data_IF_675074283374
#
_entry.id   IF_675074283374
#
_cell.length_a   1.000
_cell.length_b   1.000
_cell.length_c   1.000
_cell.angle_alpha   90.00
_cell.angle_beta   90.00
_cell.angle_gamma   90.00
#
_symmetry.space_group_name_H-M   'P 1'
#
loop_
_entity.id
_entity.type
_entity.pdbx_description
1 polymer ?
#
# COMPACT_ATOMS: atom_id res chain seq x y z
N UNK A 1 3.48 -16.43 22.09
CA UNK A 1 2.86 -16.09 20.69
C UNK A 1 4.23 -16.49 20.05
N UNK A 2 3.72 -17.40 18.60
CA UNK A 2 4.33 -17.13 17.69
C UNK A 2 4.15 -16.13 16.80
N UNK A 3 5.50 -15.22 16.88
CA UNK A 3 5.47 -13.93 15.91
C UNK A 3 4.66 -14.25 13.93
N UNK A 4 3.65 -13.71 13.92
CA UNK A 4 3.18 -13.60 12.89
C UNK A 4 4.10 -13.42 11.97
N UNK A 5 4.16 -14.20 10.73
CA UNK A 5 5.43 -14.10 9.64
C UNK A 5 4.73 -12.85 8.48
N UNK A 6 5.36 -11.87 9.04
CA UNK A 6 5.18 -10.87 8.12
C UNK A 6 6.07 -10.67 6.93
N UNK A 7 5.36 -10.04 5.51
CA UNK A 7 6.26 -10.34 4.37
C UNK A 7 6.55 -8.51 3.87
N UNK A 8 7.37 -7.49 3.23
CA UNK A 8 7.35 -6.87 2.64
C UNK A 8 7.00 -7.11 1.11
N UNK A 9 6.42 -6.63 0.36
CA UNK A 9 6.17 -6.88 -0.80
C UNK A 9 6.57 -5.51 -2.05
N UNK A 10 7.70 -5.05 -2.95
CA UNK A 10 7.29 -3.81 -3.37
C UNK A 10 8.03 -4.26 -4.79
N UNK A 11 7.37 -3.54 -5.75
CA UNK A 11 7.77 -3.82 -7.54
C UNK A 11 8.64 -2.29 -7.13
N UNK A 12 9.96 -2.82 -8.58
CA UNK A 12 10.60 -1.77 -8.71
C UNK A 12 11.64 -1.99 -9.92
N UNK A 13 11.69 -0.99 -11.07
CA UNK A 13 12.38 -0.68 -12.22
C UNK A 13 13.95 -0.32 -12.47
N UNK A 14 13.93 0.42 -10.61
CA UNK A 14 15.23 1.32 -10.52
C UNK A 14 16.23 -0.27 -10.14
N UNK A 15 17.83 0.40 -10.04
CA UNK A 15 18.84 -0.01 -9.35
C UNK A 15 18.72 -0.01 -7.87
N UNK A 16 19.41 -0.55 -7.42
CA UNK A 16 18.99 -0.58 -5.95
C UNK A 16 19.29 0.94 -5.39
N UNK A 17 18.46 1.73 -4.59
CA UNK A 17 18.56 2.99 -4.48
C UNK A 17 18.68 3.10 -2.71
N UNK A 18 18.74 4.61 -2.31
CA UNK A 18 18.50 4.82 -0.97
C UNK A 18 16.98 3.94 -0.46
N UNK A 19 15.75 4.32 -0.93
CA UNK A 19 14.62 3.41 -0.16
C UNK A 19 14.94 2.05 -0.06
N UNK A 20 15.08 1.51 -1.12
CA UNK A 20 15.48 -0.06 -1.35
C UNK A 20 16.45 -0.53 -0.39
N UNK A 21 17.37 0.35 0.02
CA UNK A 21 18.32 -0.07 1.05
C UNK A 21 17.97 0.20 2.48
N UNK A 22 17.27 0.79 2.55
CA UNK A 22 16.45 1.69 4.18
C UNK A 22 15.38 0.11 4.47
N UNK A 23 14.63 0.00 3.48
CA UNK A 23 13.35 -1.09 3.50
C UNK A 23 14.56 -2.73 3.54
N UNK A 24 15.62 -3.28 3.07
CA UNK A 24 16.58 -4.20 3.03
C UNK A 24 17.05 -4.44 4.61
N UNK A 25 17.79 -3.01 4.97
CA UNK A 25 17.94 -2.58 6.56
C UNK A 25 16.80 -2.86 7.62
N UNK A 26 15.57 -2.54 7.64
CA UNK A 26 14.78 -2.52 8.23
C UNK A 26 13.98 -3.27 8.76
N UNK A 27 13.87 -4.42 7.38
CA UNK A 27 13.43 -5.71 7.32
C UNK A 27 14.21 -6.71 8.10
N UNK A 28 15.29 -6.79 7.77
CA UNK A 28 16.53 -7.47 7.99
C UNK A 28 16.79 -7.44 9.81
N UNK A 29 16.68 -6.14 10.03
CA UNK A 29 16.87 -5.91 11.42
C UNK A 29 15.23 -6.70 12.26
N UNK A 30 14.56 -6.85 11.94
CA UNK A 30 12.85 -7.31 11.76
C UNK A 30 12.56 -8.37 12.03
N UNK A 31 13.46 -9.37 10.59
CA UNK A 31 12.79 -10.90 10.30
C UNK A 31 11.70 -10.51 9.73
N UNK A 32 11.66 -9.48 8.51
CA UNK A 32 10.68 -9.16 8.05
C UNK A 32 11.33 -10.02 6.17
N UNK A 33 10.31 -10.49 5.38
CA UNK A 33 10.69 -11.33 4.29
C UNK A 33 10.77 -10.09 3.20
N UNK A 34 11.45 -9.74 2.40
CA UNK A 34 11.25 -8.40 1.60
C UNK A 34 11.58 -9.02 0.21
N UNK A 35 10.02 -9.28 -0.61
CA UNK A 35 10.02 -9.57 -1.85
C UNK A 35 9.90 -8.59 -2.53
N UNK A 36 10.95 -8.39 -3.57
CA UNK A 36 11.03 -7.32 -4.71
C UNK A 36 11.26 -7.79 -6.19
N UNK A 37 9.61 -7.53 -6.82
CA UNK A 37 9.40 -7.58 -8.19
C UNK A 37 9.92 -6.88 -9.07
N UNK A 38 11.00 -7.27 -9.68
CA UNK A 38 10.97 -6.54 -11.11
C UNK A 38 10.31 -6.22 -12.28
N UNK A 39 10.79 -5.53 -13.49
CA UNK A 39 10.24 -6.12 -14.82
C UNK A 39 11.09 -5.61 -15.71
N UNK A 40 11.19 -5.61 -16.83
CA UNK A 40 11.89 -5.44 -17.88
C UNK A 40 12.81 -4.26 -17.82
N UNK A 41 12.71 -2.95 -17.50
CA UNK A 41 13.82 -2.20 -16.81
C UNK A 41 14.77 -2.55 -15.97
N UNK A 42 14.05 -3.62 -14.85
CA UNK A 42 15.25 -3.38 -14.01
C UNK A 42 16.44 -3.98 -13.96
N UNK A 43 17.51 -3.53 -13.33
CA UNK A 43 19.20 -4.47 -13.77
C UNK A 43 19.13 -5.74 -13.88
N UNK A 44 19.45 -6.42 -14.95
CA UNK A 44 20.06 -8.03 -14.80
C UNK A 44 20.51 -8.35 -14.03
N UNK A 45 21.53 -7.59 -13.39
CA UNK A 45 22.41 -7.71 -12.34
C UNK A 45 22.16 -7.23 -10.83
N UNK A 46 20.97 -7.01 -10.76
CA UNK A 46 20.17 -6.49 -9.50
C UNK A 46 20.57 -7.29 -7.96
N UNK A 47 21.40 -6.57 -7.36
CA UNK A 47 21.82 -7.37 -6.21
C UNK A 47 21.51 -6.34 -4.45
N UNK A 48 21.33 -6.99 -3.84
CA UNK A 48 20.42 -5.95 -2.52
C UNK A 48 20.60 -7.08 -1.32
N UNK A 49 21.77 -6.91 -0.63
CA UNK A 49 21.43 -7.77 0.53
C UNK A 49 20.06 -7.73 1.40
N UNK A 50 19.59 -8.93 1.67
CA UNK A 50 18.21 -8.65 2.63
C UNK A 50 16.92 -8.42 1.60
N UNK A 51 17.11 -8.71 0.18
CA UNK A 51 16.27 -8.73 -0.51
C UNK A 51 16.27 -9.89 -1.37
N UNK A 52 14.64 -10.28 -1.53
CA UNK A 52 14.53 -11.93 -2.68
C UNK A 52 13.72 -11.04 -3.92
N UNK A 53 15.05 -10.50 -4.71
CA UNK A 53 14.97 -10.14 -5.96
C UNK A 53 14.22 -11.07 -6.90
N UNK A 54 13.10 -10.75 -7.45
CA UNK A 54 12.41 -11.75 -8.74
C UNK A 54 12.85 -10.86 -9.87
N UNK A 55 13.55 -11.13 -10.48
CA UNK A 55 13.58 -10.59 -12.23
C UNK A 55 12.59 -11.35 -12.91
N UNK A 56 12.69 -11.05 -14.09
CA UNK A 56 11.57 -11.86 -14.90
C UNK A 56 11.57 -13.29 -15.20
N UNK A 57 13.05 -13.89 -15.65
CA UNK A 57 13.45 -15.26 -15.90
C UNK A 57 13.23 -15.71 -14.77
N UNK A 58 13.10 -15.36 -13.35
CA UNK A 58 12.98 -15.73 -12.53
C UNK A 58 11.72 -15.91 -12.17
N UNK A 59 10.86 -14.63 -12.17
CA UNK A 59 9.26 -14.87 -12.39
C UNK A 59 8.79 -16.01 -12.70
N UNK A 60 9.36 -16.56 -14.23
CA UNK A 60 8.31 -17.52 -15.15
C UNK A 60 8.88 -18.33 -14.68
N UNK A 61 9.69 -18.79 -13.53
CA UNK A 61 9.93 -20.27 -12.80
C UNK A 61 9.03 -20.52 -11.22
N UNK A 62 7.93 -19.36 -11.37
CA UNK A 62 7.01 -19.36 -10.19
C UNK A 62 5.64 -20.35 -10.79
N UNK A 63 4.95 -21.00 -9.92
CA UNK A 63 4.55 -22.08 -10.51
C UNK A 63 2.90 -21.37 -10.63
N UNK A 64 2.94 -20.13 -10.14
CA UNK A 64 1.41 -19.49 -10.77
C UNK A 64 1.33 -19.22 -12.05
N UNK A 65 -0.17 -19.63 -12.17
CA UNK A 65 -0.49 -19.30 -13.81
C UNK A 65 -0.24 -17.78 -13.97
N UNK A 66 -0.55 -17.32 -12.87
CA UNK A 66 -0.52 -15.76 -13.16
C UNK A 66 0.58 -15.14 -13.41
N UNK A 67 1.81 -15.90 -13.07
CA UNK A 67 3.04 -15.38 -13.83
C UNK A 67 3.69 -15.33 -15.09
N UNK A 68 3.26 -16.62 -15.94
CA UNK A 68 2.83 -16.81 -17.71
C UNK A 68 1.56 -15.56 -18.42
N UNK A 69 0.84 -14.89 -17.42
CA UNK A 69 -0.65 -14.25 -18.06
C UNK A 69 -0.29 -12.93 -18.00
N UNK A 70 0.92 -12.19 -16.70
CA UNK A 70 0.88 -11.25 -16.67
C UNK A 70 2.26 -10.58 -17.92
N UNK A 71 1.22 -9.39 -17.98
CA UNK A 71 1.75 -8.28 -19.15
C UNK A 71 3.03 -7.91 -18.48
N UNK A 72 4.02 -7.48 -19.27
CA UNK A 72 5.51 -7.00 -19.02
C UNK A 72 4.98 -5.37 -19.15
N UNK A 73 6.21 -4.48 -18.02
CA UNK A 73 6.06 -3.27 -18.22
C UNK A 73 5.06 -2.29 -17.46
N UNK A 74 4.38 -3.31 -16.55
CA UNK A 74 3.41 -3.59 -15.95
C UNK A 74 3.51 -2.96 -14.21
N UNK A 75 2.70 -2.45 -13.54
CA UNK A 75 2.52 -2.58 -12.57
C UNK A 75 2.08 -3.76 -11.36
N UNK A 76 1.41 -4.22 -12.23
CA UNK A 76 0.55 -5.29 -11.84
C UNK A 76 1.52 -6.59 -11.75
N UNK A 77 2.75 -6.50 -11.84
CA UNK A 77 3.51 -7.28 -12.30
C UNK A 77 3.69 -7.77 -10.19
N UNK A 78 3.40 -6.66 -9.34
CA UNK A 78 3.72 -6.41 -8.14
C UNK A 78 2.73 -8.31 -7.52
N UNK A 79 1.65 -8.20 -7.84
CA UNK A 79 0.47 -9.54 -7.74
C UNK A 79 1.36 -10.85 -7.74
N UNK A 80 2.33 -10.81 -8.28
CA UNK A 80 3.64 -12.19 -8.16
C UNK A 80 4.43 -11.97 -6.85
N UNK A 81 4.64 -10.90 -6.41
CA UNK A 81 5.27 -10.99 -4.71
C UNK A 81 3.82 -11.05 -3.83
N UNK A 82 3.00 -10.67 -4.16
CA UNK A 82 1.77 -11.27 -2.77
C UNK A 82 1.73 -12.73 -2.59
N UNK A 83 1.83 -13.11 -4.52
CA UNK A 83 1.49 -15.00 -4.06
C UNK A 83 2.80 -15.75 -3.64
N UNK A 84 3.82 -14.83 -3.91
CA UNK A 84 4.99 -15.71 -2.98
C UNK A 84 5.13 -15.54 -1.66
N UNK A 85 4.35 -14.50 -1.18
CA UNK A 85 4.71 -13.96 0.31
C UNK A 85 3.41 -14.99 1.03
N UNK A 86 2.40 -15.11 0.38
CA UNK A 86 1.32 -16.35 0.78
C UNK A 86 1.81 -17.94 0.77
N UNK A 87 2.41 -17.55 -0.44
CA UNK A 87 3.05 -19.52 -0.52
C UNK A 87 4.05 -19.71 0.57
N UNK A 88 4.96 -18.38 0.67
CA UNK A 88 5.94 -18.69 1.95
C UNK A 88 5.57 -18.68 3.27
N UNK A 89 3.85 -18.18 3.25
CA UNK A 89 3.33 -18.46 5.06
C UNK A 89 3.20 -17.16 5.23
N UNK A 90 3.40 -16.08 4.72
CA UNK A 90 2.79 -14.81 5.33
C UNK A 90 1.69 -14.89 6.36
N UNK A 91 1.33 -14.35 6.98
CA UNK A 91 0.12 -13.97 7.60
C UNK A 91 -0.19 -12.49 7.93
N UNK A 92 0.80 -11.62 7.88
CA UNK A 92 0.79 -10.40 7.33
C UNK A 92 1.66 -9.74 5.88
N UNK A 93 1.19 -8.85 5.18
CA UNK A 93 1.48 -8.04 3.85
C UNK A 93 2.13 -7.18 3.93
N UNK A 94 2.58 -6.30 4.33
CA UNK A 94 3.08 -4.97 4.03
C UNK A 94 3.69 -4.69 2.51
N UNK A 95 2.84 -3.73 1.81
CA UNK A 95 3.49 -2.86 0.80
C UNK A 95 3.89 -1.83 0.51
N UNK A 96 4.76 -0.99 -0.17
CA UNK A 96 5.27 -0.03 -0.49
C UNK A 96 5.27 0.20 -1.95
N UNK A 97 6.17 1.43 -2.32
CA UNK A 97 7.28 2.10 -3.79
C UNK A 97 8.20 2.25 -3.24
N UNK A 98 9.26 2.09 -4.19
CA UNK A 98 10.78 2.00 -4.58
C UNK A 98 11.22 3.46 -4.38
N UNK A 99 10.34 4.49 -3.98
CA UNK A 99 10.42 5.84 -3.65
C UNK A 99 9.69 6.53 -2.37
N UNK A 100 8.78 5.72 -1.77
CA UNK A 100 8.56 6.01 -0.39
C UNK A 100 9.43 5.19 0.91
N UNK A 101 10.40 6.72 1.68
CA UNK A 101 11.07 6.32 2.53
C UNK A 101 10.15 5.89 3.41
N UNK A 102 10.46 4.80 4.33
CA UNK A 102 9.60 4.26 5.89
C UNK A 102 10.01 5.09 6.50
N UNK A 103 9.12 5.78 7.01
CA UNK A 103 9.49 6.04 8.69
C UNK A 103 9.43 5.07 9.50
N UNK A 104 9.44 5.92 11.00
CA UNK A 104 9.82 4.98 12.17
C UNK A 104 8.36 4.21 12.32
N UNK A 105 7.31 4.98 12.19
CA UNK A 105 6.16 4.50 12.29
C UNK A 105 5.47 3.40 11.50
N UNK A 106 6.19 3.00 10.18
CA UNK A 106 6.09 2.23 9.16
C UNK A 106 6.66 0.52 9.56
N UNK A 107 7.70 0.75 10.69
CA UNK A 107 8.18 -0.61 11.19
C UNK A 107 7.14 -0.74 12.61
N UNK A 108 6.33 0.11 12.89
CA UNK A 108 5.44 -0.35 14.35
C UNK A 108 5.11 -1.95 14.17
N UNK A 109 4.36 -2.60 15.41
CA UNK A 109 3.66 -3.58 15.36
C UNK A 109 1.91 -3.51 15.03
N UNK A 110 2.01 -4.09 13.58
CA UNK A 110 0.47 -4.96 13.26
C UNK A 110 -0.16 -5.47 14.29
N UNK A 111 -1.36 -4.31 14.38
CA UNK A 111 -2.09 -4.51 15.18
C UNK A 111 -3.25 -5.15 14.25
N UNK A 112 -4.46 -6.21 14.81
CA UNK A 112 -5.44 -5.52 13.58
C UNK A 112 -6.63 -5.36 14.46
N UNK A 113 -6.64 -4.96 16.15
CA UNK A 113 -7.53 -4.61 16.73
C UNK A 113 -7.29 -3.14 17.00
N UNK A 114 -7.76 -1.95 16.43
CA UNK A 114 -7.95 -0.47 16.85
C UNK A 114 -9.24 -0.12 17.16
N UNK A 115 -8.66 0.87 18.27
CA UNK A 115 -9.85 2.05 18.60
C UNK A 115 -9.94 3.09 17.23
N UNK A 116 -11.14 2.97 16.70
CA UNK A 116 -11.34 4.04 15.23
C UNK A 116 -12.53 4.70 15.08
N UNK A 117 -12.58 5.88 15.11
CA UNK A 117 -13.75 6.41 14.27
C UNK A 117 -13.88 5.90 12.88
N UNK A 118 -15.01 5.25 13.38
CA UNK A 118 -16.40 4.30 11.87
C UNK A 118 -17.24 5.19 11.48
N UNK A 119 -16.79 4.96 10.02
CA UNK A 119 -18.28 5.55 8.81
C UNK A 119 -19.02 4.76 8.62
N UNK A 120 -20.48 4.60 8.73
CA UNK A 120 -20.83 3.73 8.54
C UNK A 120 -22.63 4.70 7.68
N UNK A 121 -23.02 4.18 6.32
CA UNK A 121 -24.18 4.82 5.91
C UNK A 121 -23.84 5.79 5.11
N UNK A 122 -22.68 6.34 5.32
CA UNK A 122 -22.10 7.68 4.59
C UNK A 122 -22.09 7.53 2.92
N UNK A 123 -22.05 6.86 2.04
CA UNK A 123 -21.70 6.67 0.83
C UNK A 123 -20.31 7.00 0.84
N UNK A 124 -19.77 7.72 -0.33
CA UNK A 124 -19.00 8.72 -0.48
C UNK A 124 -18.28 9.24 0.67
N UNK A 125 -16.68 8.98 1.67
CA UNK A 125 -16.06 9.50 2.68
C UNK A 125 -14.73 9.92 2.42
N UNK A 126 -14.16 11.59 2.34
CA UNK A 126 -12.79 11.01 2.04
C UNK A 126 -12.17 11.78 3.05
N UNK A 127 -11.44 10.37 3.36
CA UNK A 127 -10.90 9.94 4.74
C UNK A 127 -9.86 10.64 4.69
N UNK A 128 -8.75 11.60 4.12
CA UNK A 128 -7.76 12.52 3.92
C UNK A 128 -8.56 14.02 4.76
N UNK A 129 -9.40 14.10 4.49
CA UNK A 129 -9.69 15.48 5.11
C UNK A 129 -10.00 15.47 6.99
N UNK A 130 -9.49 14.16 7.12
CA UNK A 130 -9.38 14.03 8.88
C UNK A 130 -7.80 14.15 9.66
N UNK A 131 -7.30 13.99 8.16
CA UNK A 131 -5.41 14.20 8.32
C UNK A 131 -4.88 15.33 8.05
N UNK A 132 -5.99 16.33 7.50
CA UNK A 132 -5.31 17.22 6.61
C UNK A 132 -6.24 18.65 6.59
N UNK A 133 -6.18 19.95 6.89
CA UNK A 133 -7.32 21.00 7.07
C UNK A 133 -7.23 21.71 5.16
N UNK A 134 -6.07 21.02 4.11
CA UNK A 134 -6.46 21.19 3.14
C UNK A 134 -7.10 20.24 2.45
N UNK A 135 -8.03 20.84 1.29
CA UNK A 135 -8.88 20.20 0.82
C UNK A 135 -8.82 19.18 -0.09
N UNK A 136 -7.64 18.34 -0.15
CA UNK A 136 -7.08 17.03 -0.63
C UNK A 136 -7.95 15.96 -0.51
N UNK A 137 -7.43 14.98 -1.76
CA UNK A 137 -8.57 13.79 -1.98
C UNK A 137 -7.59 12.87 -2.21
N UNK A 138 -7.53 11.54 -1.70
CA UNK A 138 -6.95 10.42 -2.80
C UNK A 138 -7.43 10.08 -4.12
N UNK A 139 -6.34 9.33 -4.92
CA UNK A 139 -6.94 9.21 -6.57
C UNK A 139 -7.73 8.38 -6.57
N UNK A 140 -8.71 8.43 -7.43
CA UNK A 140 -9.94 8.00 -7.25
C UNK A 140 -11.16 8.06 -6.80
N UNK A 141 -10.81 9.33 -6.00
CA UNK A 141 -12.26 9.66 -4.80
C UNK A 141 -13.70 10.63 -6.08
N UNK A 142 -14.70 10.67 -6.07
CA UNK A 142 -15.51 10.72 -7.12
C UNK A 142 -15.56 12.23 -7.16
N UNK A 143 -15.44 12.73 -8.10
CA UNK A 143 -14.85 14.18 -8.07
C UNK A 143 -16.37 14.92 -7.82
N UNK A 144 -17.56 14.51 -8.12
CA UNK A 144 -19.22 15.19 -7.81
C UNK A 144 -18.92 15.00 -6.08
N UNK A 145 -18.11 14.50 -5.21
CA UNK A 145 -18.73 14.30 -3.81
C UNK A 145 -17.18 15.24 -3.14
N UNK A 146 -16.75 16.36 -4.09
CA UNK A 146 -15.58 17.07 -3.44
C UNK A 146 -16.14 17.76 -2.79
N UNK A 147 -16.66 18.38 -3.33
CA UNK A 147 -18.04 19.96 -2.54
C UNK A 147 -18.72 18.97 -1.09
N UNK A 148 -18.67 18.14 -0.70
CA UNK A 148 -19.66 17.54 0.39
C UNK A 148 -18.83 17.99 1.47
N UNK A 149 -20.00 18.06 2.44
CA UNK A 149 -19.44 18.26 3.89
C UNK A 149 -19.02 17.01 4.92
N UNK A 150 -17.66 17.64 5.08
CA UNK A 150 -16.96 16.25 5.58
C UNK A 150 -17.71 16.07 7.28
N UNK A 151 -18.16 14.93 7.45
CA UNK A 151 -18.92 14.39 7.86
C UNK A 151 -18.35 14.47 9.33
N UNK A 152 -19.01 14.66 10.73
CA UNK A 152 -18.39 14.70 12.16
C UNK A 152 -17.44 13.20 12.15
N UNK A 153 -16.69 12.84 12.94
CA UNK A 153 -16.04 11.90 13.21
C UNK A 153 -16.82 11.13 14.10
N UNK A 154 -17.45 9.94 13.69
CA UNK A 154 -17.73 9.09 14.73
C UNK A 154 -16.69 8.93 16.17
N UNK A 155 -17.78 8.79 17.38
CA UNK A 155 -16.82 8.27 18.90
C UNK A 155 -16.02 7.09 18.53
N UNK A 156 -14.69 6.97 18.60
CA UNK A 156 -14.04 6.05 18.77
C UNK A 156 -14.37 4.75 19.08
N UNK A 157 -13.97 3.35 18.44
CA UNK A 157 -14.89 2.40 19.15
C UNK A 157 -14.04 1.45 18.82
N UNK A 158 -13.88 0.38 19.73
CA UNK A 158 -12.79 -1.34 18.95
C UNK A 158 -13.75 -1.71 17.71
N UNK A 159 -12.68 -1.85 16.39
CA UNK A 159 -12.56 -2.18 15.74
C UNK A 159 -11.64 -3.48 15.00
N UNK A 160 -11.62 -4.32 14.31
CA UNK A 160 -10.81 -5.56 13.07
C UNK A 160 -10.86 -5.03 12.38
N UNK A 161 -9.67 -4.05 11.99
CA UNK A 161 -9.06 -3.51 10.35
C UNK A 161 -7.80 -4.52 9.39
N UNK A 162 -8.55 -5.55 9.24
CA UNK A 162 -8.05 -6.49 8.60
C UNK A 162 -7.06 -5.72 7.18
N UNK A 163 -7.58 -4.57 6.36
CA UNK A 163 -6.57 -3.60 5.16
C UNK A 163 -6.28 -2.43 6.47
N UNK A 164 -5.53 -1.92 5.95
CA UNK A 164 -4.70 -0.87 6.67
C UNK A 164 -3.71 0.81 5.86
N UNK A 165 -4.25 1.39 5.42
CA UNK A 165 -3.10 2.08 4.84
C UNK A 165 -2.76 3.25 5.52
N UNK A 166 -1.65 3.46 5.83
CA UNK A 166 -0.96 4.59 6.36
C UNK A 166 -0.44 5.87 5.12
N UNK A 167 -0.65 7.03 5.43
CA UNK A 167 -0.35 8.03 4.57
C UNK A 167 1.14 8.32 3.87
N UNK A 168 1.09 8.75 2.97
CA UNK A 168 2.27 9.62 2.56
C UNK A 168 2.69 11.18 2.50
N UNK A 169 3.34 11.46 3.46
CA UNK A 169 3.89 12.93 3.23
C UNK A 169 4.35 13.12 2.11
N UNK A 170 4.54 14.90 1.84
CA UNK A 170 5.15 15.47 1.15
C UNK A 170 4.47 15.34 -0.24
N UNK A 171 4.56 14.54 -1.19
CA UNK A 171 4.31 14.07 -2.18
C UNK A 171 3.10 12.89 -2.32
N UNK A 172 1.94 12.69 -1.68
CA UNK A 172 1.05 11.77 -1.43
C UNK A 172 0.05 11.39 -3.04
N UNK A 173 -0.32 10.15 -3.39
CA UNK A 173 -0.87 9.59 -4.28
C UNK A 173 -2.27 10.61 -4.39
N UNK A 174 -2.16 11.49 -4.67
CA UNK A 174 -3.59 12.34 -5.16
C UNK A 174 -4.24 12.86 -6.86
N UNK A 175 -5.30 12.75 -6.81
CA UNK A 175 -5.58 12.31 -8.58
C UNK A 175 -4.69 13.07 -9.46
N UNK A 176 -4.55 14.24 -10.31
CA UNK A 176 -4.24 14.63 -10.93
C UNK A 176 -4.78 16.17 -11.22
N UNK A 177 -6.40 15.92 -11.12
CA UNK A 177 -6.75 17.60 -10.98
C UNK A 177 -6.46 18.42 -9.28
N UNK A 178 -5.91 17.39 -8.85
CA UNK A 178 -5.52 17.79 -7.64
C UNK A 178 -3.79 18.31 -7.59
N UNK A 179 -2.95 17.53 -8.03
CA UNK A 179 -2.20 18.12 -8.82
C UNK A 179 -1.86 19.61 -9.54
N UNK A 180 -2.57 19.63 -9.98
CA UNK A 180 -3.15 20.67 -11.16
C UNK A 180 -3.27 22.18 -10.03
N UNK A 181 -4.30 22.00 -9.26
CA UNK A 181 -5.49 23.08 -8.73
C UNK A 181 -4.77 22.74 -7.08
N UNK A 182 -4.21 22.25 -6.87
CA UNK A 182 -3.95 22.03 -5.20
C UNK A 182 -2.71 22.70 -4.53
N UNK A 183 -2.21 22.46 -3.67
CA UNK A 183 -0.94 22.66 -3.00
C UNK A 183 -0.40 21.18 -2.77
N UNK A 184 0.81 21.01 -3.13
CA UNK A 184 2.05 20.10 -3.13
C UNK A 184 3.65 20.55 -2.27
N UNK A 185 4.60 20.45 -1.79
CA UNK A 185 4.42 19.38 -0.82
C UNK A 185 3.16 19.80 0.05
N UNK A 186 2.87 18.78 1.34
CA UNK A 186 2.14 18.57 1.99
C UNK A 186 2.39 17.47 3.22
N UNK A 187 2.25 17.77 4.50
CA UNK A 187 2.49 16.87 5.37
C UNK A 187 1.13 16.38 6.36
N UNK A 188 0.82 15.23 6.42
CA UNK A 188 -0.47 14.78 6.74
C UNK A 188 -0.22 14.96 8.47
N UNK A 189 -1.78 15.55 9.09
CA UNK A 189 -2.05 15.72 10.86
C UNK A 189 -1.35 14.14 11.39
N UNK A 190 -0.82 14.04 12.30
CA UNK A 190 -1.18 12.49 13.50
C UNK A 190 -2.32 12.69 14.06
N UNK A 191 -3.08 11.57 14.31
CA UNK A 191 -4.37 11.34 15.14
C UNK A 191 -3.76 10.60 16.09
N UNK A 192 -4.89 10.79 17.18
CA UNK A 192 -4.45 9.87 18.08
C UNK A 192 -5.52 8.57 17.60
N UNK A 193 -6.48 8.41 17.44
CA UNK A 193 -7.17 7.18 16.76
C UNK A 193 -7.71 7.75 15.49
N UNK A 194 -7.13 6.41 14.88
CA UNK A 194 -7.48 6.34 12.61
C UNK A 194 -8.76 6.52 12.85
N UNK A 195 -9.44 6.71 11.43
CA UNK A 195 -10.07 6.45 10.73
C UNK A 195 -10.57 5.28 9.87
N UNK A 196 -11.73 4.06 10.40
CA UNK A 196 -12.29 3.68 9.16
C UNK A 196 -13.24 3.49 8.66
N UNK A 197 -13.56 2.45 7.21
CA UNK A 197 -14.79 2.50 6.67
C UNK A 197 -15.41 1.12 7.51
N UNK A 198 -16.85 1.30 7.18
CA UNK A 198 -17.83 0.29 7.81
C UNK A 198 -18.74 0.31 6.93
N UNK A 199 -19.62 -0.79 6.87
CA UNK A 199 -20.53 -1.20 5.62
C UNK A 199 -21.63 0.33 5.41
N UNK A 200 -21.82 0.14 3.70
CA UNK A 200 -22.08 1.47 2.78
C UNK A 200 -21.16 2.55 2.95
N UNK A 201 -19.81 2.65 3.70
CA UNK A 201 -19.28 4.23 3.37
C UNK A 201 -17.50 3.80 2.52
N UNK A 202 -17.45 4.56 1.73
CA UNK A 202 -16.37 4.23 0.49
C UNK A 202 -15.22 5.34 0.69
N UNK A 203 -14.16 5.27 0.52
CA UNK A 203 -12.84 5.82 0.06
C UNK A 203 -12.28 5.17 -0.73
N UNK A 204 -11.26 5.19 -1.62
CA UNK A 204 -10.48 5.06 -2.07
C UNK A 204 -9.11 4.69 -1.07
N UNK A 205 -7.98 3.87 -1.12
CA UNK A 205 -6.96 3.57 -1.21
C UNK A 205 -5.77 3.08 -2.09
N UNK A 206 -4.54 2.69 -1.66
CA UNK A 206 -3.93 2.25 -2.74
C UNK A 206 -2.81 1.54 -2.20
N UNK A 207 -1.89 1.25 -3.32
CA UNK A 207 -0.45 0.37 -2.89
C UNK A 207 0.71 0.75 -2.48
N UNK A 208 0.81 2.14 -1.53
CA UNK A 208 2.02 2.98 -1.71
C UNK A 208 2.71 2.52 -0.23
N UNK A 209 1.63 2.14 0.96
CA UNK A 209 1.91 2.32 2.07
C UNK A 209 0.84 1.65 2.87
N UNK A 210 0.76 0.11 2.73
CA UNK A 210 -0.92 -0.77 2.82
C UNK A 210 -0.27 -1.78 3.32
N UNK A 211 -1.15 -2.19 4.82
CA UNK A 211 -1.12 -3.63 6.05
C UNK A 211 -2.00 -4.77 5.45
N UNK A 212 -1.85 -5.78 5.09
CA UNK A 212 -2.85 -6.69 4.74
C UNK A 212 -2.81 -7.67 5.69
N UNK A 213 -3.77 -8.45 6.35
CA UNK A 213 -3.81 -9.35 7.47
C UNK A 213 -4.53 -10.81 6.70
N UNK A 214 -3.96 -11.75 6.73
CA UNK A 214 -4.28 -13.52 6.15
C UNK A 214 -5.96 -13.38 5.62
N UNK A 215 -7.19 -12.57 6.46
CA UNK A 215 -8.10 -12.75 6.29
C UNK A 215 -8.60 -11.91 5.23
N UNK A 216 -8.12 -11.03 4.78
CA UNK A 216 -8.03 -10.01 3.51
C UNK A 216 -7.36 -9.89 2.21
N UNK A 217 -6.34 -11.49 2.19
CA UNK A 217 -5.52 -11.61 1.12
C UNK A 217 -6.38 -12.13 -0.54
N UNK A 218 -7.85 -12.40 -0.43
CA UNK A 218 -8.68 -12.66 -1.14
C UNK A 218 -8.75 -11.17 -2.14
N UNK A 219 -8.59 -10.29 -1.71
CA UNK A 219 -8.57 -9.09 -1.91
C UNK A 219 -7.74 -8.11 -2.37
N UNK A 220 -6.22 -8.60 -1.57
CA UNK A 220 -5.06 -8.24 -1.98
C UNK A 220 -4.93 -8.77 -3.84
N UNK A 221 -5.09 -7.76 -4.93
CA UNK A 221 -4.89 -7.53 -6.11
C UNK A 221 -4.84 -6.35 -6.83
N UNK A 222 -3.92 -6.42 -7.60
CA UNK A 222 -3.91 -5.10 -8.61
C UNK A 222 -4.33 -4.98 -10.35
N UNK A 223 -4.98 -4.61 -10.58
CA UNK A 223 -5.47 -5.05 -11.95
C UNK A 223 -4.40 -5.30 -13.15
N UNK A 224 -4.77 -6.06 -14.21
CA UNK A 224 -3.24 -5.64 -14.98
C UNK A 224 -3.50 -5.47 -16.32
N UNK A 225 -4.42 -4.98 -16.65
CA UNK A 225 -4.91 -4.76 -17.91
C UNK A 225 -5.60 -3.12 -18.25
N UNK A 226 -5.73 -2.65 -16.86
CA UNK A 226 -5.79 -0.71 -16.56
C UNK A 226 -4.24 -0.27 -16.93
N UNK A 227 -4.76 1.58 -17.37
CA UNK A 227 -3.63 1.60 -17.13
C UNK A 227 -2.87 1.97 -15.50
N UNK A 228 -1.27 2.06 -15.85
CA UNK A 228 -0.31 1.99 -14.38
C UNK A 228 -1.13 2.93 -13.67
N UNK A 229 -1.54 4.16 -13.71
CA UNK A 229 -2.07 4.98 -12.98
C UNK A 229 -3.55 4.65 -12.08
N UNK A 230 -4.49 4.11 -12.77
CA UNK A 230 -5.57 3.28 -12.10
C UNK A 230 -4.82 1.79 -11.65
N UNK A 231 -3.98 1.21 -11.62
CA UNK A 231 -3.69 -0.12 -11.09
C UNK A 231 -3.55 -0.59 -9.42
N UNK A 232 -2.57 0.75 -9.07
CA UNK A 232 -2.05 1.29 -7.69
C UNK A 232 -3.91 1.59 -7.18
N UNK A 233 -4.64 1.61 -7.51
CA UNK A 233 -5.61 2.35 -6.84
C UNK A 233 -6.94 0.87 -6.40
#
# INVERSE_FOLDING_TARGET
>A
MTLSRTALVITSIASPNAVLRSFAEGCRARGIDFILIGDVPSPADFELQGCDFWGLSRQRTMPFALATLLPERHYGRKNLGYLQAIRQGAEVILESDDDNFPRDGFWGERKREHEASAFQGSSWVNLYRYFSAEPIWPRGFPLENLQDEVPVAPVPSMRNCTIQQGLADENPDVDAIYRLTGKLPLDFDLREHPVSLGKGAWCPFNSQNTTWFSEAFELLYLPSYCSFRMTDI
#
